data_IF_459620235562
#
_entry.id   IF_459620235562
#
_cell.length_a   1.000
_cell.length_b   1.000
_cell.length_c   1.000
_cell.angle_alpha   90.00
_cell.angle_beta   90.00
_cell.angle_gamma   90.00
#
_symmetry.space_group_name_H-M   'P 1'
#
loop_
_entity.id
_entity.type
_entity.pdbx_description
1 polymer ?
#
# COMPACT_ATOMS: atom_id res chain seq x y z
N UNK A 1 -18.31 16.57 -17.21
CA UNK A 1 -17.77 17.49 -16.81
C UNK A 1 -17.06 17.52 -15.36
N UNK A 2 -17.60 16.48 -14.35
CA UNK A 2 -17.17 16.54 -12.98
C UNK A 2 -15.49 15.39 -13.48
N UNK A 3 -15.60 14.60 -14.35
CA UNK A 3 -14.70 13.76 -14.17
C UNK A 3 -13.54 14.50 -15.09
N UNK A 4 -13.41 15.23 -15.78
CA UNK A 4 -12.84 16.08 -16.32
C UNK A 4 -11.73 17.14 -16.02
N UNK A 5 -12.99 17.57 -14.91
CA UNK A 5 -12.23 18.42 -13.64
C UNK A 5 -11.43 17.68 -12.81
N UNK A 6 -11.60 17.10 -12.31
CA UNK A 6 -10.85 15.41 -11.09
C UNK A 6 -9.63 15.13 -11.76
N UNK A 7 -9.79 14.73 -13.56
CA UNK A 7 -8.57 14.52 -14.15
C UNK A 7 -7.52 15.34 -14.41
N UNK A 8 -7.82 16.73 -14.87
CA UNK A 8 -7.55 17.73 -14.76
C UNK A 8 -6.47 17.67 -13.44
N UNK A 9 -7.29 18.49 -12.10
CA UNK A 9 -6.75 18.04 -11.22
C UNK A 9 -5.54 17.37 -10.90
N UNK A 10 -5.77 15.67 -10.91
CA UNK A 10 -4.75 14.74 -10.65
C UNK A 10 -3.51 14.87 -12.23
N UNK A 11 -4.21 15.91 -13.10
CA UNK A 11 -3.26 15.82 -14.29
C UNK A 11 -2.86 14.64 -15.03
N UNK A 12 -3.67 13.73 -15.20
CA UNK A 12 -3.80 12.16 -15.60
C UNK A 12 -5.22 12.50 -17.24
N UNK A 13 -4.59 11.62 -17.91
CA UNK A 13 -5.84 11.06 -19.00
C UNK A 13 -7.17 10.87 -18.53
N UNK A 14 -8.44 11.69 -18.96
CA UNK A 14 -9.46 11.60 -18.58
C UNK A 14 -9.83 10.31 -18.64
N UNK A 15 -10.08 9.38 -18.22
CA UNK A 15 -10.42 8.27 -17.93
C UNK A 15 -10.83 7.80 -16.68
N UNK A 16 -11.57 7.46 -16.77
CA UNK A 16 -12.59 6.52 -15.44
C UNK A 16 -11.57 5.83 -14.54
N UNK A 17 -11.11 4.35 -15.34
CA UNK A 17 -10.02 3.72 -14.93
C UNK A 17 -8.87 4.46 -13.98
N UNK A 18 -8.33 5.15 -14.81
CA UNK A 18 -7.47 5.79 -14.33
C UNK A 18 -7.34 6.57 -12.99
N UNK A 19 -8.65 7.99 -12.64
CA UNK A 19 -8.74 8.28 -11.84
C UNK A 19 -9.17 7.83 -10.76
N UNK A 20 -10.22 6.52 -10.77
CA UNK A 20 -10.74 5.42 -9.42
C UNK A 20 -9.67 5.03 -9.24
N UNK A 21 -8.60 4.57 -10.15
CA UNK A 21 -7.28 3.51 -9.83
C UNK A 21 -6.50 4.15 -8.61
N UNK A 22 -6.69 5.66 -9.25
CA UNK A 22 -5.29 6.77 -7.95
C UNK A 22 -6.23 7.08 -6.56
N UNK A 23 -7.58 7.01 -7.03
CA UNK A 23 -8.50 7.50 -5.61
C UNK A 23 -8.26 6.25 -4.78
N UNK A 24 -9.00 5.17 -5.41
CA UNK A 24 -8.34 3.78 -4.57
C UNK A 24 -7.29 3.25 -4.20
N UNK A 25 -6.08 3.59 -4.37
CA UNK A 25 -5.26 3.18 -4.17
C UNK A 25 -4.49 4.91 -3.06
N UNK A 26 -4.99 5.51 -3.31
CA UNK A 26 -4.51 6.50 -1.79
C UNK A 26 -5.71 6.29 -0.97
N UNK A 27 -6.98 6.52 -0.87
CA UNK A 27 -8.01 5.32 0.23
C UNK A 27 -7.56 4.04 0.84
N UNK A 28 -6.68 3.33 0.20
CA UNK A 28 -6.63 2.09 0.39
C UNK A 28 -5.30 2.01 1.27
N UNK A 29 -3.48 2.98 0.33
CA UNK A 29 -2.77 3.07 2.11
C UNK A 29 -3.25 3.91 3.07
N UNK A 30 -4.17 4.64 2.70
CA UNK A 30 -4.42 5.91 3.88
C UNK A 30 -4.95 4.97 4.88
N UNK A 31 -6.01 4.43 4.81
CA UNK A 31 -6.75 3.74 5.60
C UNK A 31 -6.04 2.29 6.46
N UNK A 32 -5.32 1.75 5.81
CA UNK A 32 -4.19 0.70 6.33
C UNK A 32 -2.87 1.22 7.28
N UNK A 33 -2.47 2.63 6.32
CA UNK A 33 -1.35 3.51 7.42
C UNK A 33 -2.16 3.91 8.73
N UNK A 34 -3.42 4.33 8.59
CA UNK A 34 -4.16 4.42 10.06
C UNK A 34 -4.56 3.19 11.32
N UNK A 35 -4.82 2.36 10.59
CA UNK A 35 -4.84 1.34 11.26
C UNK A 35 -4.05 0.49 11.84
N UNK A 36 -2.36 1.04 11.20
CA UNK A 36 -1.57 0.67 12.06
C UNK A 36 -1.34 1.37 13.21
N UNK A 37 -1.75 2.57 13.51
CA UNK A 37 -2.15 3.68 14.86
C UNK A 37 -3.07 3.06 15.60
N UNK A 38 -4.45 2.30 15.05
CA UNK A 38 -5.12 2.19 15.84
C UNK A 38 -5.46 0.34 16.48
N UNK A 39 -4.82 0.31 15.67
CA UNK A 39 -4.25 -1.46 15.81
C UNK A 39 -3.20 -2.02 15.93
N UNK A 40 -2.27 -1.38 16.74
CA UNK A 40 -1.03 -1.73 16.40
C UNK A 40 -0.65 -3.36 17.23
N UNK A 41 -1.39 -3.84 17.99
CA UNK A 41 -1.28 -5.05 18.44
C UNK A 41 -1.12 -6.04 17.48
N UNK A 42 -2.38 -5.72 16.34
CA UNK A 42 -2.22 -6.99 15.43
C UNK A 42 -0.97 -6.89 14.64
N UNK A 43 -0.52 -6.09 14.26
CA UNK A 43 0.71 -5.96 13.52
C UNK A 43 2.08 -5.89 14.74
N UNK A 44 1.94 -6.14 15.91
CA UNK A 44 3.31 -6.57 16.54
C UNK A 44 3.17 -8.31 16.88
N UNK A 45 2.50 -8.77 16.65
CA UNK A 45 1.92 -9.82 16.79
C UNK A 45 2.12 -10.81 15.29
N UNK A 46 2.35 -10.41 14.26
CA UNK A 46 2.73 -10.80 13.15
C UNK A 46 4.17 -10.75 13.02
N UNK A 47 4.77 -10.01 13.64
CA UNK A 47 6.39 -10.18 13.44
C UNK A 47 6.68 -10.69 13.72
N UNK A 48 8.22 -11.49 13.88
CA UNK A 48 8.98 -12.41 14.37
C UNK A 48 9.30 -11.78 16.03
N UNK A 49 9.51 -12.86 16.70
CA UNK A 49 9.72 -12.37 18.59
C UNK A 49 10.59 -11.56 18.55
N UNK A 50 11.63 -11.93 17.70
CA UNK A 50 12.94 -11.70 18.32
C UNK A 50 13.97 -9.84 17.12
N UNK A 51 12.87 -9.51 16.49
CA UNK A 51 12.75 -8.22 16.03
C UNK A 51 12.95 -7.54 17.05
N UNK A 52 13.74 -6.17 16.68
CA UNK A 52 14.05 -5.39 17.78
C UNK A 52 13.30 -4.19 17.05
N UNK A 53 12.96 -3.21 17.99
CA UNK A 53 12.03 -2.04 17.46
C UNK A 53 10.96 -2.02 16.85
N UNK A 54 10.01 -3.13 17.21
CA UNK A 54 8.97 -3.72 16.49
C UNK A 54 7.51 -2.82 16.91
N UNK A 55 7.49 -2.00 17.67
CA UNK A 55 6.20 -0.72 17.70
C UNK A 55 6.69 0.29 16.95
N UNK A 56 7.97 0.70 16.87
CA UNK A 56 8.25 1.64 16.02
C UNK A 56 8.31 1.62 14.72
N UNK A 57 8.50 0.15 14.53
CA UNK A 57 8.96 -0.50 13.01
C UNK A 57 6.93 -0.08 12.27
N UNK A 58 6.26 -0.73 13.07
CA UNK A 58 4.41 -0.17 12.59
C UNK A 58 3.84 0.52 12.84
N UNK A 59 4.75 1.95 13.55
CA UNK A 59 4.39 3.27 13.54
C UNK A 59 4.70 4.23 12.25
N UNK A 60 6.38 3.88 12.14
CA UNK A 60 7.17 4.24 11.22
C UNK A 60 6.15 3.34 9.64
N UNK A 61 5.88 2.66 9.79
CA UNK A 61 5.56 2.20 8.27
C UNK A 61 4.16 2.68 7.75
N UNK A 62 3.35 2.37 9.12
CA UNK A 62 1.93 3.40 8.75
C UNK A 62 2.10 4.57 8.85
N UNK A 63 2.93 5.47 9.28
CA UNK A 63 2.93 6.70 8.61
C UNK A 63 3.68 7.08 7.13
N UNK A 64 4.39 6.22 6.59
CA UNK A 64 4.88 6.62 5.58
C UNK A 64 4.10 5.76 4.46
N UNK A 65 3.19 4.91 4.76
CA UNK A 65 1.28 4.30 3.84
C UNK A 65 0.55 5.51 4.03
N UNK A 66 0.41 6.26 5.15
CA UNK A 66 -0.37 7.72 5.25
C UNK A 66 0.49 8.52 3.94
N UNK A 67 1.51 8.64 3.97
CA UNK A 67 2.44 9.65 3.34
C UNK A 67 2.26 9.02 1.85
N UNK A 68 2.30 8.20 1.81
CA UNK A 68 2.79 7.58 0.20
C UNK A 68 1.48 7.70 -0.32
N UNK A 69 0.05 7.65 0.36
CA UNK A 69 -1.15 7.39 -0.15
C UNK A 69 -1.40 8.62 -0.38
N UNK A 70 -1.23 9.98 0.23
CA UNK A 70 -1.79 11.16 0.33
C UNK A 70 -0.59 11.84 -1.03
N UNK A 71 0.22 11.53 -1.09
CA UNK A 71 1.50 12.02 -2.37
C UNK A 71 0.82 11.13 -3.79
N UNK A 72 0.19 10.25 -3.68
CA UNK A 72 0.15 9.92 -4.61
C UNK A 72 -1.10 10.34 -5.53
N UNK A 73 -2.15 11.58 -5.00
CA UNK A 73 -2.85 12.31 -5.43
C UNK A 73 -1.87 13.32 -6.41
N UNK A 74 -0.93 13.73 -6.06
CA UNK A 74 -0.08 14.59 -6.12
C UNK A 74 0.49 14.53 -7.25
N UNK A 75 0.74 14.75 -8.45
CA UNK A 75 1.12 14.33 -9.97
C UNK A 75 2.89 14.66 -9.55
N UNK A 76 3.10 15.53 -9.10
CA UNK A 76 4.72 15.80 -8.69
C UNK A 76 5.48 14.56 -8.18
N UNK A 77 4.52 14.35 -7.72
CA UNK A 77 5.29 13.30 -6.12
C UNK A 77 4.58 11.78 -6.60
N UNK A 78 3.74 11.56 -7.47
CA UNK A 78 3.09 10.17 -7.53
C UNK A 78 4.10 9.36 -7.83
N UNK A 79 5.02 9.73 -8.51
CA UNK A 79 6.23 8.82 -8.98
C UNK A 79 7.05 8.10 -7.86
N UNK A 80 7.54 9.28 -7.09
CA UNK A 80 8.19 8.96 -5.86
C UNK A 80 7.77 8.20 -4.87
N UNK A 81 6.26 8.67 -4.94
CA UNK A 81 5.37 7.89 -3.90
C UNK A 81 5.12 6.59 -4.26
N UNK A 82 5.24 6.34 -5.74
CA UNK A 82 4.94 5.20 -5.81
C UNK A 82 6.36 3.96 -5.97
N UNK A 83 7.45 4.62 -6.19
CA UNK A 83 8.41 3.79 -5.54
C UNK A 83 8.94 3.70 -3.87
N UNK A 84 8.04 4.61 -3.46
CA UNK A 84 8.56 4.60 -1.90
C UNK A 84 6.93 3.55 -1.26
N UNK A 85 5.68 3.24 -1.67
CA UNK A 85 4.89 2.08 -1.16
C UNK A 85 5.50 1.14 -1.63
N UNK A 86 6.25 1.02 -3.37
CA UNK A 86 6.69 -0.37 -3.12
C UNK A 86 7.81 -0.69 -2.16
N UNK A 87 8.39 0.27 -1.90
CA UNK A 87 9.93 -0.15 -1.32
C UNK A 87 9.58 -0.89 0.08
N UNK A 88 7.96 -0.21 0.75
CA UNK A 88 7.96 -0.69 1.55
C UNK A 88 6.97 -1.75 2.05
N UNK A 89 6.25 -2.20 0.65
CA UNK A 89 5.74 -3.68 0.30
C UNK A 89 6.73 -4.42 0.54
N UNK A 90 8.20 -4.41 0.13
CA UNK A 90 9.05 -5.23 -0.05
C UNK A 90 9.67 -5.29 1.53
N UNK A 91 9.49 -4.60 2.47
CA UNK A 91 10.12 -4.27 3.85
C UNK A 91 9.23 -4.93 4.82
N UNK A 92 7.84 -5.08 4.38
CA UNK A 92 7.25 -5.45 5.02
C UNK A 92 6.79 -6.77 4.95
N UNK A 93 7.59 -7.85 3.42
CA UNK A 93 6.83 -8.85 2.73
C UNK A 93 7.42 -9.90 4.19
N UNK A 94 8.48 -9.81 4.61
CA UNK A 94 8.85 -10.77 5.96
C UNK A 94 8.14 -10.99 7.07
N UNK A 95 7.42 -10.13 7.51
CA UNK A 95 6.30 -9.99 8.73
C UNK A 95 5.27 -11.16 7.74
N UNK A 96 4.73 -10.78 6.67
CA UNK A 96 3.54 -11.99 6.03
C UNK A 96 4.35 -13.27 5.84
N UNK A 97 5.75 -13.44 5.19
CA UNK A 97 5.95 -14.27 5.50
C UNK A 97 6.13 -15.49 6.99
N UNK A 98 6.60 -14.57 7.71
CA UNK A 98 6.49 -15.32 9.20
C UNK A 98 5.05 -15.66 9.58
N UNK A 99 3.93 -14.92 9.02
CA UNK A 99 2.20 -15.03 9.57
C UNK A 99 2.76 -16.17 8.73
N UNK A 100 2.66 -16.80 7.58
CA UNK A 100 2.18 -17.53 6.95
C UNK A 100 2.88 -18.87 6.96
N UNK A 101 4.22 -19.16 7.54
CA UNK A 101 4.83 -19.90 7.84
C UNK A 101 4.74 -20.68 9.25
N UNK A 102 4.32 -19.40 10.07
CA UNK A 102 3.64 -19.68 11.74
C UNK A 102 2.56 -19.57 11.94
N UNK A 103 1.81 -20.39 11.01
CA UNK A 103 0.23 -20.51 10.72
C UNK A 103 -0.85 -20.58 11.78
N UNK A 104 -0.03 -21.90 12.57
CA UNK A 104 -0.71 -22.30 14.02
C UNK A 104 -0.50 -21.10 15.19
N UNK A 105 0.04 -20.40 14.69
CA UNK A 105 0.46 -18.78 16.09
C UNK A 105 -1.08 -18.09 15.40
N UNK A 106 -1.78 -18.47 14.47
CA UNK A 106 -2.66 -17.45 13.84
C UNK A 106 -3.81 -17.81 13.39
N UNK A 107 -5.07 -18.74 14.80
CA UNK A 107 -5.59 -19.63 14.36
C UNK A 107 -7.37 -19.61 13.91
N UNK A 108 -7.46 -18.14 14.29
CA UNK A 108 -8.33 -17.47 13.50
C UNK A 108 -8.36 -17.43 11.98
N UNK A 109 -7.51 -17.44 11.28
CA UNK A 109 -6.67 -17.44 10.33
C UNK A 109 -6.75 -18.43 9.14
N UNK A 110 -7.08 -18.98 8.46
CA UNK A 110 -7.05 -19.92 7.51
C UNK A 110 -5.80 -20.07 6.83
N UNK A 111 -4.89 -21.35 6.78
CA UNK A 111 -3.30 -21.36 6.43
C UNK A 111 -3.73 -20.95 4.65
N UNK A 112 -4.91 -20.67 4.17
CA UNK A 112 -4.89 -20.86 2.42
C UNK A 112 -4.95 -19.05 2.40
N UNK A 113 -5.59 -18.47 3.26
CA UNK A 113 -5.78 -16.85 3.76
C UNK A 113 -4.44 -16.54 3.64
N UNK A 114 -3.77 -16.92 4.44
CA UNK A 114 -2.25 -16.49 4.70
C UNK A 114 -1.41 -16.75 3.66
N UNK A 115 -1.40 -17.64 3.11
CA UNK A 115 -0.58 -17.75 1.62
C UNK A 115 -1.18 -16.88 0.42
N UNK A 116 -2.34 -16.79 0.44
CA UNK A 116 -3.22 -15.76 -0.71
C UNK A 116 -2.89 -14.07 0.20
N UNK A 117 -2.45 -13.93 1.30
CA UNK A 117 -1.48 -12.46 1.54
C UNK A 117 -0.77 -12.18 0.57
N UNK A 118 -0.09 -13.39 0.74
CA UNK A 118 1.34 -12.90 -0.14
C UNK A 118 1.42 -12.95 -1.52
N UNK A 119 0.92 -13.69 -2.10
CA UNK A 119 0.38 -13.42 -3.68
C UNK A 119 -0.72 -11.78 -4.04
N UNK A 120 -1.24 -11.56 -3.18
CA UNK A 120 -1.99 -10.28 -3.13
C UNK A 120 -1.05 -9.04 -2.59
N UNK A 121 0.14 -9.19 -2.55
CA UNK A 121 1.24 -8.75 -1.86
C UNK A 121 1.75 -8.05 -3.61
N UNK A 122 2.07 -8.92 -4.38
CA UNK A 122 2.42 -9.12 -5.63
C UNK A 122 1.93 -8.30 -5.75
N UNK A 123 0.17 -8.38 -6.23
CA UNK A 123 -1.06 -7.49 -7.16
C UNK A 123 -0.53 -6.06 -6.81
N UNK A 124 -0.61 -6.29 -5.12
CA UNK A 124 -0.76 -4.75 -4.90
C UNK A 124 0.66 -3.88 -5.51
N UNK A 125 1.45 -4.73 -5.35
CA UNK A 125 2.91 -3.94 -5.56
C UNK A 125 2.45 -3.14 -7.32
N UNK A 126 2.01 -4.61 -8.19
CA UNK A 126 1.58 -4.13 -9.44
C UNK A 126 0.86 -2.88 -10.17
N UNK A 127 -0.23 -3.11 -8.73
CA UNK A 127 -1.20 -1.96 -9.18
C UNK A 127 -0.37 -0.78 -8.52
N UNK A 128 0.07 -0.56 -7.72
CA UNK A 128 1.02 0.67 -7.40
C UNK A 128 1.94 1.22 -8.89
N UNK A 129 2.90 0.14 -9.08
CA UNK A 129 3.39 0.03 -9.99
C UNK A 129 2.74 0.76 -11.68
N UNK A 130 1.81 0.34 -11.59
CA UNK A 130 0.93 0.57 -12.82
C UNK A 130 0.36 2.36 -12.83
N UNK A 131 -0.25 2.48 -11.58
CA UNK A 131 -1.00 3.52 -11.34
C UNK A 131 -0.14 5.17 -10.97
N UNK A 132 1.22 4.68 -10.77
CA UNK A 132 2.22 5.83 -10.05
C UNK A 132 3.46 6.21 -11.22
N UNK A 133 3.68 4.89 -11.83
CA UNK A 133 5.26 5.05 -12.14
C UNK A 133 4.93 4.52 -13.87
N UNK A 134 3.81 3.93 -14.01
CA UNK A 134 3.67 3.47 -15.68
C UNK A 134 3.48 4.74 -16.44
N UNK A 135 4.38 4.75 -17.34
CA UNK A 135 3.83 5.62 -18.55
C UNK A 135 2.97 6.00 -19.49
N UNK A 136 2.01 5.39 -19.78
CA UNK A 136 0.73 5.48 -20.17
C UNK A 136 -0.47 6.11 -19.23
N UNK A 137 -0.03 6.37 -18.29
CA UNK A 137 -1.30 7.61 -17.50
C UNK A 137 -0.90 8.60 -17.44
N UNK A 138 0.46 9.28 -17.64
CA UNK A 138 0.67 10.55 -18.03
C UNK A 138 0.73 11.24 -18.86
N UNK A 139 0.02 12.74 -19.03
CA UNK A 139 -0.04 12.97 -19.99
C UNK A 139 0.94 13.70 -20.64
N UNK A 140 1.64 13.63 -21.63
CA UNK A 140 2.72 13.54 -22.65
C UNK A 140 2.25 14.92 -22.83
N UNK A 141 2.84 15.98 -22.22
CA UNK A 141 2.81 17.67 -23.00
C UNK A 141 3.89 17.68 -24.17
#
# INVERSE_FOLDING_TARGET
MILSKIASLLNVRSSYGTVLSIILLSAFFITIGVDHFRNPNFYLNIMPQQWPLKLEAVYVTGFFEILGGVCVIFHQLRKLAGWGLIALLIAVYPANIHMAVNHHLFPDISQTMLYFRLLLQFLFAYWVYRTTISKKLQVTH
#
